data_IF_140209841883
#
_entry.id   IF_140209841883
#
_cell.length_a   1.000
_cell.length_b   1.000
_cell.length_c   1.000
_cell.angle_alpha   90.00
_cell.angle_beta   90.00
_cell.angle_gamma   90.00
#
_symmetry.space_group_name_H-M   'P 1'
#
loop_
_entity.id
_entity.type
_entity.pdbx_description
1 polymer ?
#
# COMPACT_ATOMS: atom_id res chain seq x y z
N UNK A 1 16.68 -4.44 17.72
CA UNK A 1 16.00 -3.03 16.64
C UNK A 1 15.47 -4.05 15.61
N UNK A 2 14.19 -3.88 15.41
CA UNK A 2 12.87 -5.11 14.25
C UNK A 2 13.89 -5.03 13.04
N UNK A 3 13.50 -5.55 11.87
CA UNK A 3 13.69 -5.72 11.07
C UNK A 3 12.36 -5.51 9.66
N UNK A 4 12.61 -5.30 8.95
CA UNK A 4 11.13 -5.50 8.37
C UNK A 4 10.84 -6.88 8.11
N UNK A 5 11.85 -7.49 7.26
CA UNK A 5 11.68 -9.10 7.36
C UNK A 5 10.66 -9.72 8.38
N UNK A 6 11.45 -9.29 9.96
CA UNK A 6 10.65 -9.55 11.35
C UNK A 6 9.57 -9.24 11.53
N UNK A 7 9.23 -8.24 11.11
CA UNK A 7 7.60 -7.56 11.13
C UNK A 7 6.78 -7.91 10.31
N UNK A 8 7.18 -8.60 8.72
CA UNK A 8 6.01 -9.48 8.00
C UNK A 8 5.75 -9.89 8.67
N UNK A 9 6.79 -11.51 9.12
CA UNK A 9 6.70 -12.75 9.83
C UNK A 9 5.32 -12.27 10.72
N UNK A 10 5.33 -11.85 11.43
CA UNK A 10 4.14 -11.09 12.44
C UNK A 10 3.00 -10.71 11.73
N UNK A 11 3.12 -10.42 10.99
CA UNK A 11 2.10 -9.80 10.06
C UNK A 11 1.23 -11.13 10.11
N UNK A 12 2.54 -12.11 9.34
CA UNK A 12 1.72 -12.96 8.01
C UNK A 12 1.00 -14.19 9.36
N UNK A 13 1.46 -13.89 10.48
CA UNK A 13 1.14 -14.80 11.54
C UNK A 13 -0.55 -14.34 12.24
N UNK A 14 -0.70 -12.99 12.05
CA UNK A 14 -1.41 -12.69 12.05
C UNK A 14 -2.60 -12.73 11.27
N UNK A 15 -2.33 -13.12 10.27
CA UNK A 15 -3.15 -13.43 8.85
C UNK A 15 -3.28 -11.92 8.22
N UNK A 16 -2.47 -11.36 8.11
CA UNK A 16 -2.37 -10.27 7.78
C UNK A 16 -1.36 -10.38 6.66
N UNK A 17 -2.50 -10.85 5.26
CA UNK A 17 -1.98 -11.66 4.37
C UNK A 17 -1.66 -10.03 3.39
N UNK A 18 -1.09 -9.88 2.06
CA UNK A 18 -0.54 -9.30 0.77
C UNK A 18 -2.13 -9.27 0.27
N UNK A 19 -2.85 -8.01 -0.11
CA UNK A 19 -3.60 -7.95 -1.41
C UNK A 19 -3.57 -7.12 -2.22
N UNK A 20 -3.61 -7.18 -3.40
CA UNK A 20 -3.65 -6.08 -4.21
C UNK A 20 -4.59 -5.56 -5.18
N UNK A 21 -4.11 -4.53 -6.10
CA UNK A 21 -5.49 -4.25 -6.86
C UNK A 21 -4.56 -3.99 -8.42
N UNK A 22 -4.73 -3.84 -9.47
CA UNK A 22 -4.26 -3.53 -10.88
C UNK A 22 -4.99 -2.09 -11.36
N UNK A 23 -3.68 -0.73 -11.73
CA UNK A 23 -4.29 -0.06 -12.02
C UNK A 23 -5.70 0.60 -13.25
N UNK A 24 -5.77 -0.62 -14.27
CA UNK A 24 -6.70 -0.12 -14.73
C UNK A 24 -7.83 -0.79 -13.96
N UNK A 25 -8.45 -1.22 -12.67
CA UNK A 25 -9.59 -1.66 -12.10
C UNK A 25 -9.79 -0.59 -11.53
N UNK A 26 -11.44 -0.29 -11.20
CA UNK A 26 -12.10 0.64 -10.51
C UNK A 26 -11.98 1.06 -9.09
N UNK A 27 -12.00 2.46 -8.92
CA UNK A 27 -11.75 2.79 -7.38
C UNK A 27 -12.73 1.68 -6.53
N UNK A 28 -14.07 1.35 -6.90
CA UNK A 28 -15.06 0.77 -6.14
C UNK A 28 -14.47 -0.52 -5.55
N UNK A 29 -13.82 -0.95 -7.06
CA UNK A 29 -13.35 -2.28 -7.02
C UNK A 29 -11.86 -2.97 -5.50
N UNK A 30 -11.24 -1.23 -5.79
CA UNK A 30 -10.34 -1.08 -4.13
C UNK A 30 -10.63 -1.08 -3.41
N UNK A 31 -11.89 -0.29 -3.30
CA UNK A 31 -12.78 -0.59 -1.67
C UNK A 31 -13.34 -1.32 -1.08
N UNK A 32 -13.84 -2.46 -2.25
CA UNK A 32 -14.35 -3.68 -2.08
C UNK A 32 -13.53 -4.41 -1.58
N UNK A 33 -12.32 -4.37 -1.66
CA UNK A 33 -11.15 -5.24 -1.37
C UNK A 33 -10.82 -4.85 0.11
N UNK A 34 -10.45 -3.64 0.02
CA UNK A 34 -10.47 -3.05 1.61
C UNK A 34 -11.05 -3.10 2.78
N UNK A 35 -12.35 -2.79 2.05
CA UNK A 35 -13.36 -3.30 3.21
C UNK A 35 -13.72 -4.91 3.19
N UNK A 36 -13.37 -5.45 2.49
CA UNK A 36 -12.98 -7.27 2.66
C UNK A 36 -12.56 -7.55 3.38
N UNK A 37 -11.01 -7.40 3.33
CA UNK A 37 -10.05 -7.66 4.17
C UNK A 37 -9.44 -6.87 5.65
N UNK A 38 -10.37 -5.56 5.50
CA UNK A 38 -10.34 -5.07 6.48
C UNK A 38 -8.84 -4.41 6.54
N UNK A 39 -8.31 -3.72 5.32
CA UNK A 39 -7.30 -2.85 4.91
C UNK A 39 -7.40 -1.56 4.80
N UNK A 40 -6.72 -0.74 5.22
CA UNK A 40 -6.71 0.67 4.55
C UNK A 40 -5.97 1.08 3.33
N UNK A 41 -5.32 -0.07 2.71
CA UNK A 41 -4.44 0.38 1.70
C UNK A 41 -4.25 -0.56 0.93
N UNK A 42 -3.94 -0.37 -0.53
CA UNK A 42 -3.42 -2.16 -1.32
C UNK A 42 -1.88 -1.45 -2.28
N UNK A 43 -1.30 -2.45 -2.35
CA UNK A 43 -0.21 -1.73 -3.62
C UNK A 43 -0.82 -2.09 -4.95
N UNK A 44 -0.12 -1.21 -5.41
CA UNK A 44 -0.88 -1.48 -7.46
C UNK A 44 0.00 -1.97 -7.68
N UNK A 45 -0.13 -3.28 -8.65
CA UNK A 45 0.86 -4.20 -9.40
C UNK A 45 0.24 -4.09 -11.03
N UNK A 46 1.20 -3.72 -11.67
CA UNK A 46 0.92 -3.83 -13.49
C UNK A 46 1.97 -4.21 -13.53
N UNK A 47 1.46 -5.89 -14.39
CA UNK A 47 2.33 -7.50 -14.98
C UNK A 47 3.72 -7.40 -13.77
N UNK A 48 3.00 -7.71 -12.59
CA UNK A 48 4.09 -7.94 -10.98
C UNK A 48 4.90 -6.86 -10.57
N UNK A 49 4.86 -6.02 -11.15
CA UNK A 49 5.66 -4.53 -10.92
C UNK A 49 4.92 -3.68 -9.58
N UNK A 50 4.80 -3.01 -9.05
CA UNK A 50 4.62 -2.24 -8.23
C UNK A 50 4.69 -0.93 -8.08
N UNK A 51 3.57 -0.51 -9.09
CA UNK A 51 3.22 1.46 -9.97
C UNK A 51 2.63 2.31 -8.93
N UNK A 52 1.69 1.56 -7.35
CA UNK A 52 1.61 2.84 -7.10
C UNK A 52 1.08 2.06 -5.39
N UNK A 53 0.04 2.66 -4.87
CA UNK A 53 -0.30 2.50 -3.62
C UNK A 53 -1.71 3.11 -3.76
N UNK A 54 -2.90 2.75 -3.37
CA UNK A 54 -4.38 3.23 -3.08
C UNK A 54 -4.44 3.43 -1.99
N UNK A 55 -4.95 4.31 -1.04
CA UNK A 55 -5.24 3.84 -0.10
C UNK A 55 -6.97 4.46 0.75
N UNK A 56 -7.78 4.30 1.45
CA UNK A 56 -8.82 4.85 1.88
C UNK A 56 -8.54 6.55 1.58
N UNK A 57 -7.58 7.12 2.29
CA UNK A 57 -7.03 8.19 2.20
C UNK A 57 -6.98 9.25 1.06
N UNK A 58 -6.69 8.55 -0.36
CA UNK A 58 -6.76 8.69 -1.56
C UNK A 58 -8.11 8.77 -2.10
N UNK A 59 -8.95 7.73 -2.02
CA UNK A 59 -10.52 8.21 -2.10
C UNK A 59 -10.99 9.35 -1.51
N UNK A 60 -10.72 9.39 -0.53
CA UNK A 60 -11.09 10.75 0.22
C UNK A 60 -10.49 11.84 -0.25
N UNK A 61 -9.83 12.23 -0.53
CA UNK A 61 -8.83 13.47 -1.04
C UNK A 61 -8.90 13.57 -2.71
N UNK A 62 -8.71 12.59 -3.19
CA UNK A 62 -8.13 12.56 -4.55
C UNK A 62 -9.95 12.44 -5.51
N UNK A 63 -10.82 11.53 -5.09
CA UNK A 63 -12.01 10.98 -5.27
C UNK A 63 -13.26 11.63 -4.96
N UNK A 64 -13.62 11.56 -3.31
CA UNK A 64 -14.48 12.42 -2.97
C UNK A 64 -14.86 14.10 -2.78
N UNK A 65 -13.52 14.45 -2.50
CA UNK A 65 -13.02 15.91 -2.73
C UNK A 65 -13.23 16.47 -4.27
N UNK A 66 -13.04 15.59 -4.84
CA UNK A 66 -13.07 15.88 -6.38
C UNK A 66 -14.40 15.98 -7.04
N UNK A 67 -15.27 15.28 -6.53
CA UNK A 67 -16.74 15.06 -7.05
C UNK A 67 -16.65 13.46 -7.72
N UNK A 68 -15.75 13.16 -8.04
CA UNK A 68 -15.93 11.85 -9.29
C UNK A 68 -16.17 10.49 -8.78
N UNK A 69 -16.36 9.65 -9.59
CA UNK A 69 -17.22 8.75 -9.13
C UNK A 69 -16.46 7.18 -8.96
N UNK A 70 -16.55 6.96 -7.62
CA UNK A 70 -15.58 5.40 -8.00
C UNK A 70 -16.17 4.25 -8.91
N UNK A 71 -17.08 4.22 -9.28
CA UNK A 71 -17.82 3.44 -10.61
C UNK A 71 -17.07 4.04 -11.72
N UNK A 72 -17.04 5.11 -11.96
CA UNK A 72 -15.92 5.32 -13.30
C UNK A 72 -14.88 6.05 -13.28
N UNK A 73 -13.61 5.87 -12.14
CA UNK A 73 -12.71 6.32 -11.99
C UNK A 73 -11.51 4.95 -11.70
N UNK A 74 -10.61 5.06 -12.77
CA UNK A 74 -9.48 3.97 -12.42
C UNK A 74 -8.74 4.37 -10.96
N UNK A 75 -7.87 3.17 -10.50
CA UNK A 75 -6.99 3.03 -9.65
C UNK A 75 -6.11 3.99 -9.76
N UNK A 76 -5.43 4.07 -11.22
CA UNK A 76 -4.06 4.56 -11.75
C UNK A 76 -4.51 6.36 -11.70
N UNK A 77 -6.00 6.79 -11.27
CA UNK A 77 -5.90 8.03 -11.66
C UNK A 77 -6.10 8.68 -9.97
N UNK A 78 -5.98 7.85 -9.32
CA UNK A 78 -5.53 8.30 -8.00
C UNK A 78 -4.65 7.82 -6.88
N UNK A 79 -4.14 6.58 -7.10
CA UNK A 79 -3.23 6.28 -6.67
C UNK A 79 -2.00 6.91 -6.45
N UNK A 80 -1.27 6.67 -5.25
CA UNK A 80 0.38 7.17 -5.08
C UNK A 80 1.03 6.71 -6.30
N UNK A 81 1.66 7.88 -6.63
CA UNK A 81 2.83 7.24 -7.39
C UNK A 81 3.93 8.47 -8.25
N UNK A 82 4.71 8.53 -8.03
CA UNK A 82 6.05 7.24 -8.16
C UNK A 82 5.65 6.76 -6.68
N UNK A 83 6.45 5.06 -6.55
CA UNK A 83 6.06 4.69 -5.43
C UNK A 83 7.57 4.69 -4.97
N UNK A 84 7.57 4.84 -3.47
CA UNK A 84 9.12 4.40 -3.08
C UNK A 84 8.87 2.96 -1.93
N UNK A 85 9.86 1.75 -2.76
CA UNK A 85 9.83 0.39 -2.06
C UNK A 85 10.97 0.38 -0.82
N UNK A 86 11.02 -0.46 -0.13
CA UNK A 86 12.23 -0.88 0.70
C UNK A 86 11.99 -2.50 0.44
N UNK A 87 13.62 -2.67 0.93
CA UNK A 87 13.69 -4.50 0.82
C UNK A 87 13.17 -4.88 2.17
N UNK A 88 13.74 -6.45 2.66
CA UNK A 88 13.16 -7.04 3.95
C UNK A 88 14.33 -6.94 5.00
N UNK A 89 15.49 -6.33 4.82
CA UNK A 89 16.73 -6.66 5.14
C UNK A 89 16.41 -4.97 6.12
N UNK A 90 16.02 -3.86 5.50
CA UNK A 90 15.83 -2.48 6.64
C UNK A 90 15.55 -2.40 7.43
N UNK A 91 15.76 -1.76 8.72
CA UNK A 91 14.90 -1.50 9.98
C UNK A 91 13.86 -1.12 9.55
N UNK A 92 13.08 -1.30 10.43
CA UNK A 92 11.63 -0.59 10.50
C UNK A 92 11.90 1.02 10.82
N UNK A 93 12.91 1.19 12.04
CA UNK A 93 12.91 2.66 12.16
C UNK A 93 13.58 3.82 11.20
N UNK A 94 14.44 2.72 9.97
CA UNK A 94 14.69 3.76 8.76
C UNK A 94 13.76 3.68 8.06
N UNK A 95 12.61 2.55 7.80
CA UNK A 95 11.38 3.05 6.94
C UNK A 95 10.54 3.92 7.71
N UNK A 96 10.21 3.82 9.28
CA UNK A 96 9.40 4.65 9.78
C UNK A 96 9.73 6.04 9.31
N UNK A 97 11.09 6.74 9.20
CA UNK A 97 11.77 7.46 8.57
C UNK A 97 11.67 7.98 7.35
N UNK A 98 11.63 7.35 6.26
CA UNK A 98 11.35 7.52 5.01
C UNK A 98 10.04 8.08 4.95
N UNK A 99 8.73 7.26 5.59
CA UNK A 99 7.85 7.76 5.88
C UNK A 99 7.72 9.34 5.93
N UNK A 100 7.80 9.38 7.24
CA UNK A 100 7.87 10.93 7.57
C UNK A 100 8.44 11.97 7.05
N UNK A 101 9.29 11.27 6.35
CA UNK A 101 10.50 12.62 5.75
C UNK A 101 9.81 12.60 4.55
N UNK A 102 9.12 11.49 3.36
CA UNK A 102 8.46 11.79 2.38
C UNK A 102 7.23 11.68 2.29
N UNK A 103 6.29 12.39 3.40
CA UNK A 103 4.88 11.95 3.57
C UNK A 103 4.21 11.13 3.09
N UNK A 104 4.65 9.70 3.08
CA UNK A 104 3.95 9.03 3.12
C UNK A 104 3.80 8.18 4.31
N UNK A 105 2.51 7.12 4.11
CA UNK A 105 1.67 6.18 5.19
C UNK A 105 1.92 4.65 4.91
N UNK A 106 2.47 4.49 3.78
CA UNK A 106 2.82 3.35 3.31
C UNK A 106 3.84 3.05 2.57
N UNK A 107 4.58 2.03 2.90
CA UNK A 107 6.04 1.71 1.82
C UNK A 107 5.77 0.28 1.44
N UNK A 108 5.23 -0.36 0.14
CA UNK A 108 5.65 -1.85 0.02
C UNK A 108 7.07 -2.22 -0.20
N UNK A 109 6.64 -3.07 0.35
CA UNK A 109 8.50 -4.20 0.39
C UNK A 109 8.44 -5.21 -0.46
N UNK A 110 9.51 -4.57 -0.92
CA UNK A 110 10.00 -5.67 -2.01
C UNK A 110 11.21 -5.84 -2.69
N UNK A 111 11.63 -7.49 -2.72
CA UNK A 111 12.67 -7.87 -3.10
C UNK A 111 12.45 -8.88 -4.11
N UNK A 112 13.83 -8.87 -5.08
CA UNK A 112 14.19 -9.70 -6.15
C UNK A 112 12.97 -9.34 -7.38
N UNK A 113 12.24 -8.11 -7.23
CA UNK A 113 11.26 -7.84 -8.10
C UNK A 113 9.74 -8.32 -7.57
N UNK A 114 10.22 -9.04 -6.26
CA UNK A 114 9.00 -9.59 -6.03
C UNK A 114 8.17 -8.81 -4.36
N UNK A 115 6.75 -8.56 -4.45
CA UNK A 115 6.52 -8.03 -3.24
C UNK A 115 6.33 -8.58 -2.34
N UNK A 116 6.38 -8.47 -1.05
CA UNK A 116 6.13 -9.30 0.15
C UNK A 116 5.63 -9.10 0.94
N UNK A 117 5.21 -7.42 1.25
CA UNK A 117 4.75 -6.49 1.72
C UNK A 117 4.14 -5.83 1.58
N UNK A 118 3.07 -4.37 2.92
CA UNK A 118 3.54 -3.42 2.25
C UNK A 118 3.00 -2.96 3.96
N UNK A 119 4.38 -2.11 4.25
CA UNK A 119 4.05 -1.04 6.31
C UNK A 119 3.42 -0.31 5.71
N UNK A 120 2.59 -0.13 6.57
CA UNK A 120 1.98 1.67 7.57
C UNK A 120 2.41 1.98 8.49
N UNK A 121 2.31 2.98 8.76
CA UNK A 121 2.92 4.31 9.66
C UNK A 121 2.66 3.46 10.67
N UNK A 122 1.60 3.07 10.84
CA UNK A 122 0.58 2.13 12.13
C UNK A 122 1.82 0.75 12.59
N UNK A 123 3.07 0.55 11.93
CA UNK A 123 3.54 -1.12 12.27
C UNK A 123 4.42 -0.92 13.08
N UNK A 124 4.64 0.59 13.79
CA UNK A 124 5.68 0.73 14.39
C UNK A 124 5.46 0.15 15.41
N UNK A 125 6.37 -0.43 16.38
CA UNK A 125 6.21 -1.20 17.73
C UNK A 125 6.76 -2.27 17.95
#
# INVERSE_FOLDING_TARGET
MKSVAELLKLKAKHNQQVHTIAPHQMVLEALMVMAEKNVGALPVLENGVVVGVISERDYARKLVLHGRSSVGTPVSAIMSSPVITVDSHQSVDTCMNIMTDSHLRHLPVVENGQLLGLLSIGDRS
#
